data_IF_561230854444
#
_entry.id   IF_561230854444
#
_cell.length_a   1.000
_cell.length_b   1.000
_cell.length_c   1.000
_cell.angle_alpha   90.00
_cell.angle_beta   90.00
_cell.angle_gamma   90.00
#
_symmetry.space_group_name_H-M   'P 1'
#
loop_
_entity.id
_entity.type
_entity.pdbx_description
1 polymer ?
#
# COMPACT_ATOMS: atom_id res chain seq x y z
N UNK A 1 0.82 4.92 -31.62
CA UNK A 1 1.27 6.32 -31.85
C UNK A 1 1.60 7.25 -30.38
N UNK A 2 0.77 6.17 -29.18
CA UNK A 2 0.44 6.89 -27.26
C UNK A 2 1.68 7.40 -26.69
N UNK A 3 2.62 5.52 -27.54
CA UNK A 3 3.79 5.69 -26.47
C UNK A 3 4.97 6.43 -27.05
N UNK A 4 4.88 7.24 -28.40
CA UNK A 4 5.36 8.56 -29.09
C UNK A 4 5.46 9.22 -28.18
N UNK A 5 4.14 9.76 -27.73
CA UNK A 5 3.78 11.19 -26.97
C UNK A 5 4.45 11.35 -25.82
N UNK A 6 3.95 9.92 -24.89
CA UNK A 6 4.67 9.82 -23.73
C UNK A 6 5.60 10.02 -23.39
N UNK A 7 6.90 9.40 -24.09
CA UNK A 7 8.18 10.09 -24.01
C UNK A 7 8.34 11.19 -24.29
N UNK A 8 7.56 11.79 -25.33
CA UNK A 8 8.27 13.58 -25.24
C UNK A 8 7.62 14.66 -24.58
N UNK A 9 6.49 13.79 -23.90
CA UNK A 9 6.36 14.45 -23.01
C UNK A 9 7.01 14.28 -21.35
N UNK A 10 7.27 13.05 -21.49
CA UNK A 10 8.56 13.14 -20.47
C UNK A 10 9.75 13.66 -20.23
N UNK A 11 10.29 13.73 -21.25
CA UNK A 11 11.56 14.35 -22.05
C UNK A 11 11.53 16.10 -21.78
N UNK A 12 9.93 16.35 -21.78
CA UNK A 12 10.18 17.79 -21.68
C UNK A 12 10.05 18.17 -19.92
N UNK A 13 9.29 17.02 -19.69
CA UNK A 13 8.84 17.12 -18.00
C UNK A 13 10.42 17.39 -17.54
N UNK A 14 11.23 16.46 -17.96
CA UNK A 14 12.67 15.78 -17.35
C UNK A 14 13.82 17.21 -17.67
N UNK A 15 13.32 18.12 -18.90
CA UNK A 15 13.98 19.26 -18.94
C UNK A 15 13.50 20.31 -18.19
N UNK A 16 12.32 20.72 -17.64
CA UNK A 16 11.48 21.49 -17.11
C UNK A 16 12.10 21.26 -15.66
N UNK A 17 12.49 20.13 -15.55
CA UNK A 17 12.94 19.58 -13.76
C UNK A 17 14.09 20.20 -13.43
N UNK A 18 15.26 19.79 -14.92
CA UNK A 18 16.32 20.70 -14.89
C UNK A 18 16.65 21.69 -14.72
N UNK A 19 15.58 22.49 -15.67
CA UNK A 19 15.82 24.09 -15.48
C UNK A 19 15.13 24.82 -14.41
N UNK A 20 14.30 24.12 -13.65
CA UNK A 20 14.10 24.90 -12.42
C UNK A 20 15.37 24.81 -11.47
N UNK A 21 15.61 23.65 -11.27
CA UNK A 21 17.46 22.98 -10.35
C UNK A 21 17.89 24.13 -10.92
N UNK A 22 18.23 24.58 -12.02
CA UNK A 22 19.58 25.64 -12.54
C UNK A 22 19.24 26.86 -11.93
N UNK A 23 18.31 27.30 -11.75
CA UNK A 23 17.31 28.13 -11.63
C UNK A 23 17.39 28.22 -9.99
N UNK A 24 17.21 27.42 -9.25
CA UNK A 24 17.46 27.35 -7.70
C UNK A 24 18.61 27.51 -7.52
N UNK A 25 19.86 26.69 -8.38
CA UNK A 25 21.33 27.42 -8.20
C UNK A 25 21.06 28.85 -8.24
N UNK A 26 20.84 29.14 -9.44
CA UNK A 26 21.85 30.63 -10.14
C UNK A 26 21.03 31.41 -8.61
N UNK A 27 19.55 31.66 -8.25
CA UNK A 27 19.28 32.41 -7.24
C UNK A 27 19.14 31.96 -5.90
N UNK A 28 20.08 31.26 -5.59
CA UNK A 28 20.58 30.66 -4.00
C UNK A 28 21.75 31.87 -3.53
N UNK A 29 21.29 32.91 -3.18
CA UNK A 29 22.20 33.33 -2.37
C UNK A 29 23.63 32.88 -1.63
N UNK A 30 22.92 31.47 -0.95
CA UNK A 30 23.90 31.22 -0.09
C UNK A 30 23.45 30.47 1.27
N UNK A 31 22.05 31.12 1.26
CA UNK A 31 21.01 30.82 2.62
C UNK A 31 20.81 29.43 2.45
N UNK A 32 20.97 28.47 1.47
CA UNK A 32 20.43 27.25 1.17
C UNK A 32 19.06 27.20 0.82
N UNK A 33 18.37 25.84 1.04
CA UNK A 33 17.12 25.65 0.92
C UNK A 33 16.14 24.92 1.96
N UNK A 34 16.23 24.98 2.99
CA UNK A 34 16.06 24.20 4.30
C UNK A 34 14.79 25.95 4.67
N UNK A 35 13.66 24.57 5.26
CA UNK A 35 12.64 25.72 4.97
C UNK A 35 11.73 26.86 4.54
N UNK A 36 12.53 26.58 2.93
CA UNK A 36 11.70 27.27 1.83
C UNK A 36 10.55 26.49 0.99
N UNK A 37 10.42 27.43 0.04
CA UNK A 37 9.40 27.01 -0.90
C UNK A 37 10.03 25.93 -1.96
N UNK A 38 11.10 25.58 -1.92
CA UNK A 38 12.26 24.59 -2.25
C UNK A 38 12.00 22.93 -2.09
N UNK A 39 11.42 23.33 -0.34
CA UNK A 39 11.49 21.84 0.06
C UNK A 39 10.23 21.31 -0.27
N UNK A 40 9.26 21.61 -1.04
CA UNK A 40 8.30 21.05 -1.55
C UNK A 40 8.04 20.62 -2.95
N UNK A 41 9.52 20.90 -3.87
CA UNK A 41 10.03 20.75 -5.24
C UNK A 41 10.13 19.71 -5.46
N UNK A 42 10.89 18.46 -4.65
CA UNK A 42 11.15 16.92 -4.86
C UNK A 42 10.08 16.32 -4.87
N UNK A 43 8.95 16.25 -3.63
CA UNK A 43 7.65 15.45 -3.64
C UNK A 43 6.82 15.85 -5.52
N UNK A 44 7.14 17.48 -5.74
CA UNK A 44 6.38 17.38 -6.96
C UNK A 44 6.71 17.14 -7.77
N UNK A 45 8.32 16.80 -7.97
CA UNK A 45 8.87 16.16 -9.15
C UNK A 45 8.80 14.99 -9.34
N UNK A 46 8.36 14.15 -8.23
CA UNK A 46 8.30 12.59 -8.12
C UNK A 46 6.61 12.28 -8.61
N UNK A 47 5.66 13.03 -8.04
CA UNK A 47 4.32 12.91 -8.65
C UNK A 47 4.04 13.43 -10.09
N UNK A 48 4.33 14.51 -10.58
CA UNK A 48 4.56 15.23 -11.88
C UNK A 48 5.15 13.70 -13.24
N UNK A 49 6.29 13.41 -12.41
CA UNK A 49 6.69 12.72 -13.53
C UNK A 49 5.91 11.25 -13.53
N UNK A 50 6.05 10.90 -12.18
CA UNK A 50 4.69 9.77 -12.09
C UNK A 50 3.43 9.75 -13.25
N UNK A 51 2.92 10.70 -12.78
CA UNK A 51 1.47 10.55 -13.59
C UNK A 51 1.70 11.16 -15.41
N UNK A 52 2.89 11.45 -15.74
CA UNK A 52 3.39 11.86 -16.88
C UNK A 52 4.29 10.48 -17.72
N UNK A 53 4.68 9.80 -16.78
CA UNK A 53 5.53 8.68 -17.37
C UNK A 53 4.42 7.32 -17.15
N UNK A 54 3.58 7.18 -16.26
CA UNK A 54 3.40 5.90 -15.42
C UNK A 54 3.76 5.16 -15.13
N UNK A 55 5.15 5.80 -14.49
CA UNK A 55 6.38 4.84 -13.96
C UNK A 55 6.36 5.46 -12.85
N UNK A 56 6.93 4.81 -11.82
CA UNK A 56 6.86 4.96 -10.55
C UNK A 56 8.22 4.93 -10.01
N UNK A 57 8.74 4.25 -10.47
CA UNK A 57 10.09 3.69 -9.39
C UNK A 57 11.08 5.03 -10.16
N UNK A 58 11.44 5.25 -11.21
CA UNK A 58 12.36 6.25 -11.96
C UNK A 58 11.97 7.63 -11.55
N UNK A 59 10.59 7.94 -11.28
CA UNK A 59 9.72 8.93 -10.80
C UNK A 59 9.73 9.38 -9.41
N UNK A 60 9.95 8.52 -8.22
CA UNK A 60 10.15 8.46 -6.56
C UNK A 60 11.92 8.80 -6.53
N UNK A 61 12.82 7.80 -7.69
CA UNK A 61 14.12 8.25 -7.63
C UNK A 61 14.67 9.20 -7.69
N UNK A 62 14.15 9.97 -9.03
CA UNK A 62 14.52 11.24 -9.39
C UNK A 62 14.03 12.44 -8.77
N UNK A 63 13.06 11.84 -7.84
CA UNK A 63 12.53 13.09 -6.70
C UNK A 63 13.21 12.94 -5.75
N UNK A 64 14.08 11.60 -5.17
CA UNK A 64 14.41 11.57 -4.26
C UNK A 64 16.51 12.54 -4.48
N UNK A 65 16.52 12.33 -5.95
CA UNK A 65 17.69 12.90 -6.37
C UNK A 65 17.83 14.49 -6.13
N UNK A 66 16.55 15.04 -6.76
CA UNK A 66 16.32 16.60 -6.58
C UNK A 66 16.50 16.77 -4.62
N UNK A 67 15.92 16.01 -4.24
CA UNK A 67 15.66 16.71 -2.71
C UNK A 67 17.11 16.52 -2.17
N UNK A 68 18.06 15.34 -2.63
CA UNK A 68 19.02 15.29 -1.78
C UNK A 68 20.04 16.32 -2.64
N UNK A 69 20.03 16.87 -4.16
CA UNK A 69 20.88 17.31 -4.13
C UNK A 69 20.52 19.20 -3.88
N UNK A 70 19.14 19.31 -3.54
CA UNK A 70 18.81 20.73 -2.70
C UNK A 70 19.37 20.63 -1.30
N UNK A 71 19.24 19.84 -0.97
CA UNK A 71 19.60 19.28 0.65
C UNK A 71 21.49 19.85 0.72
N UNK A 72 21.96 18.81 -0.26
CA UNK A 72 23.29 19.27 -0.89
C UNK A 72 23.87 20.45 -1.19
N UNK A 73 22.91 21.98 -0.73
CA UNK A 73 23.25 22.91 -2.03
C UNK A 73 24.41 22.46 -3.06
N UNK A 74 23.72 21.75 -3.74
CA UNK A 74 24.69 21.48 -5.39
C UNK A 74 26.16 20.90 -5.28
N UNK A 75 26.59 20.17 -4.07
CA UNK A 75 27.40 19.74 -4.04
C UNK A 75 27.39 17.82 -4.30
N UNK A 76 28.07 17.83 -5.10
CA UNK A 76 28.14 16.53 -5.37
C UNK A 76 27.93 15.07 -4.51
N UNK A 77 28.77 15.40 -4.02
CA UNK A 77 29.72 14.25 -2.87
C UNK A 77 28.50 14.50 -2.09
N UNK A 78 28.46 15.34 -0.90
CA UNK A 78 27.48 15.80 0.02
C UNK A 78 25.53 14.98 -0.61
N UNK A 79 25.32 15.50 -2.16
CA UNK A 79 23.82 14.51 -2.33
C UNK A 79 24.01 13.35 -2.24
N UNK A 80 25.26 12.43 -3.01
CA UNK A 80 25.23 11.10 -2.52
C UNK A 80 25.25 10.54 -1.23
N UNK A 81 25.75 11.60 0.01
CA UNK A 81 25.28 11.39 1.67
C UNK A 81 24.36 11.58 1.84
N UNK A 82 23.57 12.65 1.48
CA UNK A 82 21.71 12.86 1.78
C UNK A 82 21.20 11.81 1.33
N UNK A 83 21.61 11.36 -0.30
CA UNK A 83 20.34 10.34 -0.83
C UNK A 83 20.58 8.90 0.18
N UNK A 84 21.93 8.51 0.65
CA UNK A 84 22.06 7.84 1.44
C UNK A 84 22.14 7.57 2.96
N UNK A 85 22.18 8.30 3.29
CA UNK A 85 21.59 8.30 5.04
C UNK A 85 22.51 9.42 5.56
N UNK A 86 22.52 10.52 5.71
CA UNK A 86 22.99 11.92 6.09
C UNK A 86 22.85 12.39 7.77
N UNK A 87 21.80 11.32 8.45
CA UNK A 87 21.57 11.69 9.87
C UNK A 87 20.32 10.81 10.39
N UNK A 88 19.62 11.23 10.76
CA UNK A 88 18.18 10.37 11.66
C UNK A 88 17.22 11.40 11.25
N UNK A 89 16.35 10.12 10.13
CA UNK A 89 15.39 9.87 9.40
C UNK A 89 15.74 10.51 8.07
N UNK A 90 16.83 10.88 7.87
CA UNK A 90 17.06 11.56 6.74
C UNK A 90 18.12 10.50 5.48
N UNK A 91 17.84 10.36 4.42
CA UNK A 91 18.41 9.70 3.16
C UNK A 91 18.05 7.98 3.92
N UNK A 92 18.17 7.31 2.86
CA UNK A 92 17.71 6.22 2.41
C UNK A 92 17.87 5.05 3.76
N UNK A 93 19.47 5.01 4.16
CA UNK A 93 19.15 3.97 5.55
C UNK A 93 18.64 3.95 6.83
N UNK A 94 18.77 5.78 6.60
CA UNK A 94 17.75 6.14 8.09
C UNK A 94 16.12 6.40 8.05
N UNK A 95 15.57 6.75 6.51
CA UNK A 95 14.15 6.34 6.51
C UNK A 95 13.49 5.39 6.44
N UNK A 96 14.25 3.99 6.25
CA UNK A 96 13.24 2.92 6.09
C UNK A 96 12.98 2.39 7.15
N UNK A 97 11.89 1.93 7.14
CA UNK A 97 11.09 1.18 8.49
C UNK A 97 11.61 -0.39 8.15
N UNK A 98 12.53 -0.99 8.66
CA UNK A 98 12.96 -2.25 8.60
C UNK A 98 11.66 -3.43 9.11
N UNK A 99 10.99 -3.06 10.25
CA UNK A 99 10.21 -3.92 10.40
C UNK A 99 8.93 -3.91 9.40
N UNK A 100 8.24 -3.03 9.34
CA UNK A 100 7.35 -2.76 7.97
C UNK A 100 8.02 -3.95 6.89
N UNK A 101 8.93 -3.72 6.28
CA UNK A 101 9.69 -4.42 5.02
C UNK A 101 9.51 -6.06 5.74
N UNK A 102 10.12 -6.30 6.54
CA UNK A 102 9.92 -7.57 7.77
C UNK A 102 8.73 -8.38 7.32
N UNK A 103 7.83 -7.32 7.28
CA UNK A 103 5.87 -7.94 7.66
C UNK A 103 5.42 -7.82 6.20
N UNK A 104 6.01 -7.30 5.29
CA UNK A 104 5.46 -7.57 3.80
C UNK A 104 5.85 -8.68 3.20
N UNK A 105 7.22 -9.06 3.62
CA UNK A 105 7.91 -10.00 3.07
C UNK A 105 7.52 -11.38 3.79
N UNK A 106 6.66 -11.40 4.80
CA UNK A 106 6.04 -12.58 5.72
C UNK A 106 4.58 -12.47 5.02
N UNK A 107 3.97 -11.20 4.65
CA UNK A 107 2.64 -11.62 4.05
C UNK A 107 2.81 -12.19 2.71
N UNK A 108 3.61 -11.97 1.77
CA UNK A 108 3.80 -12.26 0.09
C UNK A 108 4.78 -13.85 0.38
N UNK A 109 5.03 -14.46 1.75
CA UNK A 109 5.44 -15.75 1.75
C UNK A 109 3.87 -16.68 2.17
N UNK A 110 3.21 -15.94 2.89
CA UNK A 110 1.81 -16.69 3.45
C UNK A 110 1.22 -16.46 2.22
N UNK A 111 1.15 -15.55 1.34
CA UNK A 111 0.54 -15.48 -0.07
C UNK A 111 0.52 -16.91 -0.96
N UNK A 112 1.78 -17.18 -1.08
CA UNK A 112 2.27 -17.75 -1.75
C UNK A 112 1.93 -19.36 -1.36
N UNK A 113 2.06 -19.63 0.07
CA UNK A 113 1.93 -20.64 0.97
C UNK A 113 0.44 -21.43 0.68
N UNK A 114 -0.47 -20.13 0.75
CA UNK A 114 -2.11 -20.20 0.65
C UNK A 114 -2.21 -20.70 -0.92
N UNK A 115 -2.09 -19.81 -1.40
CA UNK A 115 -2.25 -20.50 -3.10
C UNK A 115 -1.93 -22.16 -3.39
N UNK A 116 -0.16 -21.89 -3.12
CA UNK A 116 0.59 -24.01 -2.76
C UNK A 116 -0.51 -24.57 -2.52
N UNK A 117 -0.56 -24.55 -1.35
CA UNK A 117 -2.03 -25.39 -0.67
C UNK A 117 -3.01 -25.50 -1.57
N UNK A 118 -3.68 -24.76 -2.27
CA UNK A 118 -5.12 -24.87 -2.92
C UNK A 118 -6.10 -24.04 -2.41
N UNK A 119 -5.68 -23.36 -1.22
CA UNK A 119 -6.72 -22.55 -0.73
C UNK A 119 -7.96 -21.31 -0.97
N UNK A 120 -6.69 -21.07 -2.31
CA UNK A 120 -7.61 -19.48 -2.87
C UNK A 120 -8.74 -20.22 -4.05
N UNK A 121 -8.01 -21.21 -4.86
CA UNK A 121 -8.60 -22.20 -5.75
C UNK A 121 -10.12 -23.10 -4.92
N UNK A 122 -9.89 -23.53 -3.92
CA UNK A 122 -10.99 -23.96 -2.99
C UNK A 122 -11.76 -22.97 -2.94
N UNK A 123 -11.58 -21.57 -2.04
CA UNK A 123 -12.49 -20.69 -1.97
C UNK A 123 -13.17 -20.18 -3.37
N UNK A 124 -12.35 -20.24 -4.49
CA UNK A 124 -13.02 -19.51 -5.67
C UNK A 124 -14.07 -20.59 -6.24
N UNK A 125 -13.85 -21.88 -6.29
CA UNK A 125 -14.79 -22.71 -6.05
C UNK A 125 -15.96 -23.25 -5.54
N UNK A 126 -15.76 -22.43 -4.35
CA UNK A 126 -17.13 -22.28 -3.30
C UNK A 126 -17.60 -20.98 -3.60
N UNK A 127 -16.80 -19.81 -4.04
CA UNK A 127 -17.55 -18.90 -4.07
C UNK A 127 -18.67 -18.35 -5.62
N UNK A 128 -17.37 -19.54 -6.63
CA UNK A 128 -18.59 -19.58 -7.59
C UNK A 128 -20.13 -20.52 -7.70
N UNK A 129 -20.15 -21.30 -6.55
CA UNK A 129 -21.18 -22.18 -6.57
C UNK A 129 -22.26 -21.74 -5.49
N UNK A 130 -21.86 -20.69 -4.89
CA UNK A 130 -22.11 -19.45 -4.06
C UNK A 130 -23.12 -18.39 -4.47
N UNK A 131 -22.36 -17.74 -5.89
CA UNK A 131 -22.55 -16.36 -6.15
C UNK A 131 -23.32 -16.99 -7.27
N UNK A 132 -24.40 -16.55 -7.32
CA UNK A 132 -25.32 -16.39 -8.83
C UNK A 132 -25.22 -15.54 -9.35
N UNK A 133 -25.50 -14.11 -9.30
CA UNK A 133 -25.34 -13.09 -9.76
C UNK A 133 -24.72 -12.22 -9.63
N UNK A 134 -24.44 -11.26 -10.81
CA UNK A 134 -22.51 -10.73 -11.68
C UNK A 134 -22.85 -9.53 -9.97
N UNK A 135 -23.63 -8.62 -9.64
CA UNK A 135 -23.58 -7.93 -8.38
C UNK A 135 -23.09 -8.60 -7.46
N UNK A 136 -23.82 -10.11 -7.26
CA UNK A 136 -23.13 -10.65 -5.79
C UNK A 136 -21.36 -11.33 -6.25
N UNK A 137 -21.10 -11.47 -7.55
CA UNK A 137 -19.64 -11.76 -7.67
C UNK A 137 -18.83 -10.18 -6.89
N UNK A 138 -19.41 -8.96 -7.40
CA UNK A 138 -18.72 -7.65 -7.15
C UNK A 138 -18.87 -7.75 -5.51
N UNK A 139 -19.65 -7.63 -5.22
CA UNK A 139 -20.15 -7.71 -3.24
C UNK A 139 -19.52 -8.61 -2.66
N UNK A 140 -19.24 -9.94 -3.64
CA UNK A 140 -18.36 -10.98 -2.94
C UNK A 140 -16.62 -10.78 -2.30
N UNK A 141 -16.33 -9.92 -3.76
CA UNK A 141 -15.18 -9.86 -4.03
C UNK A 141 -14.83 -8.15 -3.06
N UNK A 142 -15.79 -7.31 -2.82
CA UNK A 142 -15.71 -6.20 -1.86
C UNK A 142 -15.34 -7.25 -0.40
N UNK A 143 -16.44 -8.13 0.01
CA UNK A 143 -16.47 -8.39 1.24
C UNK A 143 -15.37 -9.26 1.73
N UNK A 144 -15.15 -9.86 0.82
CA UNK A 144 -13.44 -10.47 0.77
C UNK A 144 -12.23 -9.39 1.01
N UNK A 145 -12.27 -8.38 0.24
CA UNK A 145 -11.35 -7.18 0.33
C UNK A 145 -11.65 -6.81 2.05
N UNK A 146 -12.96 -6.53 2.39
CA UNK A 146 -13.34 -6.27 3.67
C UNK A 146 -12.37 -7.06 4.70
N UNK A 147 -12.71 -8.46 4.53
CA UNK A 147 -11.91 -8.93 5.67
C UNK A 147 -10.61 -9.44 5.72
N UNK A 148 -9.83 -9.11 4.45
CA UNK A 148 -8.56 -8.85 4.38
C UNK A 148 -7.95 -7.67 4.25
N UNK A 149 -7.99 -6.89 5.82
CA UNK A 149 -7.70 -5.14 6.23
C UNK A 149 -6.65 -4.99 6.36
N UNK A 150 -5.72 -6.01 6.43
CA UNK A 150 -4.29 -6.20 7.14
C UNK A 150 -3.41 -5.40 6.38
N UNK A 151 -3.28 -5.23 5.43
CA UNK A 151 -2.64 -4.82 4.37
C UNK A 151 -3.57 -4.89 2.54
N UNK A 152 -3.07 -3.67 2.06
CA UNK A 152 -3.37 -3.47 0.57
C UNK A 152 -2.96 -4.27 -0.30
N UNK A 153 -1.66 -4.12 -0.04
CA UNK A 153 -0.97 -5.12 -0.81
C UNK A 153 -1.22 -6.95 -1.33
N UNK A 154 -1.29 -7.13 0.50
CA UNK A 154 -1.97 -8.73 0.66
C UNK A 154 -3.30 -8.79 0.03
N UNK A 155 -3.96 -7.78 0.08
CA UNK A 155 -5.41 -7.69 -0.02
C UNK A 155 -5.41 -8.41 -1.44
N UNK A 156 -4.58 -7.05 -2.21
CA UNK A 156 -4.93 -6.99 -3.82
C UNK A 156 -4.28 -8.32 -4.44
N UNK A 157 -3.41 -9.30 -3.68
CA UNK A 157 -3.22 -10.15 -4.10
C UNK A 157 -4.13 -11.97 -3.94
N UNK A 158 -4.37 -11.72 -2.79
CA UNK A 158 -5.02 -12.23 -2.47
C UNK A 158 -6.21 -12.33 -2.86
N UNK A 159 -7.55 -11.77 -2.51
CA UNK A 159 -8.59 -11.20 -3.45
C UNK A 159 -8.42 -11.36 -4.81
N UNK A 160 -7.65 -10.72 -5.91
CA UNK A 160 -7.69 -11.01 -7.43
C UNK A 160 -7.48 -12.43 -7.46
N UNK A 161 -6.24 -13.26 -6.86
CA UNK A 161 -6.41 -14.58 -7.21
C UNK A 161 -7.30 -15.37 -6.67
N UNK A 162 -8.13 -15.04 -5.86
CA UNK A 162 -9.42 -16.04 -5.25
C UNK A 162 -10.78 -15.96 -6.32
N UNK A 163 -10.91 -14.31 -6.56
CA UNK A 163 -11.97 -13.88 -6.83
C UNK A 163 -12.22 -13.79 -8.36
N UNK A 164 -10.86 -13.55 -9.19
CA UNK A 164 -10.69 -13.89 -10.71
C UNK A 164 -11.70 -14.86 -11.30
N UNK A 165 -11.70 -16.22 -11.12
CA UNK A 165 -12.38 -17.31 -11.61
C UNK A 165 -13.70 -16.89 -11.27
N UNK A 166 -13.80 -16.53 -10.22
CA UNK A 166 -15.28 -15.80 -10.06
C UNK A 166 -16.07 -14.91 -10.52
N UNK A 167 -15.35 -13.64 -11.25
CA UNK A 167 -15.88 -12.77 -11.60
C UNK A 167 -16.18 -13.54 -13.15
N UNK A 168 -15.07 -13.71 -13.73
CA UNK A 168 -14.74 -14.02 -14.90
C UNK A 168 -15.92 -15.17 -15.75
N UNK A 169 -16.33 -15.91 -14.70
CA UNK A 169 -17.34 -16.86 -15.24
C UNK A 169 -18.75 -16.26 -15.19
N UNK A 170 -19.41 -14.54 -14.69
CA UNK A 170 -19.89 -13.59 -14.41
C UNK A 170 -19.93 -12.81 -15.37
N UNK A 171 -19.25 -13.05 -16.52
CA UNK A 171 -19.01 -11.91 -17.19
C UNK A 171 -18.06 -10.92 -17.17
N UNK A 172 -17.42 -10.21 -16.14
CA UNK A 172 -17.39 -9.32 -15.76
C UNK A 172 -15.58 -9.29 -15.90
N UNK A 173 -15.44 -8.14 -16.47
CA UNK A 173 -14.09 -7.69 -17.15
C UNK A 173 -12.81 -7.46 -15.65
N UNK A 174 -11.78 -8.07 -16.30
CA UNK A 174 -10.65 -7.61 -15.71
C UNK A 174 -10.34 -6.49 -15.12
N UNK A 175 -10.37 -5.38 -15.78
CA UNK A 175 -10.47 -3.96 -15.40
C UNK A 175 -11.68 -3.59 -14.09
N UNK A 176 -12.82 -4.10 -14.51
CA UNK A 176 -13.74 -4.41 -13.33
C UNK A 176 -13.30 -4.86 -11.96
N UNK A 177 -12.40 -5.78 -12.00
CA UNK A 177 -12.25 -6.18 -11.11
C UNK A 177 -11.11 -5.98 -10.14
N UNK A 178 -10.24 -5.44 -11.27
CA UNK A 178 -9.06 -4.27 -10.57
C UNK A 178 -9.45 -3.51 -9.69
N UNK A 179 -11.03 -2.60 -10.60
CA UNK A 179 -10.84 -1.34 -9.66
C UNK A 179 -12.01 -1.79 -8.56
N UNK A 180 -12.50 -2.81 -8.60
CA UNK A 180 -13.38 -3.40 -7.06
C UNK A 180 -12.17 -3.60 -6.00
N UNK A 181 -11.05 -4.35 -6.61
CA UNK A 181 -10.11 -4.98 -5.90
C UNK A 181 -9.03 -3.49 -4.84
N UNK A 182 -8.93 -2.46 -5.95
CA UNK A 182 -8.49 -1.17 -5.67
C UNK A 182 -8.87 -0.51 -4.85
N UNK A 183 -10.44 0.32 -5.36
CA UNK A 183 -11.10 0.36 -4.20
C UNK A 183 -11.53 0.11 -3.16
N UNK A 184 -11.44 -1.01 -2.56
CA UNK A 184 -11.64 -1.60 -1.22
C UNK A 184 -10.48 -2.11 -0.36
N UNK A 185 -9.62 -2.56 -0.90
CA UNK A 185 -8.10 -2.35 -0.49
C UNK A 185 -7.59 -1.55 0.46
N UNK A 186 -7.19 -0.32 -0.40
CA UNK A 186 -6.93 0.69 0.48
C UNK A 186 -7.33 1.51 1.33
N UNK A 187 -9.06 1.96 0.64
CA UNK A 187 -10.29 2.02 1.68
C UNK A 187 -10.11 1.58 3.40
N UNK A 188 -10.23 0.63 2.66
CA UNK A 188 -10.59 -1.10 4.04
C UNK A 188 -9.01 -0.29 4.98
N UNK A 189 -8.00 -0.38 4.85
CA UNK A 189 -7.14 -0.38 5.35
C UNK A 189 -6.86 1.03 5.81
N UNK A 190 -7.41 1.78 5.28
CA UNK A 190 -7.19 3.30 6.17
C UNK A 190 -8.27 3.90 6.97
N UNK A 191 -9.11 3.04 7.68
CA UNK A 191 -10.49 2.72 8.51
C UNK A 191 -9.85 1.72 9.47
N UNK A 192 -8.96 0.51 9.21
CA UNK A 192 -8.92 -0.17 9.70
C UNK A 192 -7.71 -0.30 10.95
N UNK A 193 -7.92 -0.39 12.51
CA UNK A 193 -6.99 0.44 13.33
C UNK A 193 -5.88 -0.61 13.40
N UNK A 194 -5.98 -1.47 12.83
CA UNK A 194 -4.88 -3.13 13.04
C UNK A 194 -4.96 -3.25 11.36
N UNK A 195 -4.15 -2.09 10.95
CA UNK A 195 -3.72 -2.07 9.40
C UNK A 195 -1.80 -1.88 9.29
N UNK A 196 -1.43 -2.32 8.27
CA UNK A 196 -0.26 -0.95 7.94
C UNK A 196 -0.24 0.40 7.65
N UNK A 197 -1.29 0.80 7.49
CA UNK A 197 -1.55 1.88 7.52
C UNK A 197 -1.81 2.92 8.25
N UNK A 198 -2.39 1.78 9.58
CA UNK A 198 -2.53 2.44 10.74
C UNK A 198 -1.32 2.99 11.39
N UNK A 199 -0.44 1.54 11.29
CA UNK A 199 1.26 1.64 11.40
C UNK A 199 1.76 2.91 11.04
N UNK A 200 2.00 2.71 9.70
CA UNK A 200 2.99 4.07 8.82
C UNK A 200 2.34 5.13 9.45
N UNK A 201 1.17 5.50 9.13
CA UNK A 201 0.33 6.37 10.07
C UNK A 201 0.49 7.45 11.31
N UNK A 202 0.24 6.58 12.03
CA UNK A 202 0.55 6.92 13.39
C UNK A 202 1.70 6.83 13.79
N UNK A 203 3.08 6.68 13.36
CA UNK A 203 4.69 7.16 13.03
C UNK A 203 4.72 8.24 12.78
N UNK A 204 3.45 9.47 12.37
CA UNK A 204 4.00 10.74 11.80
C UNK A 204 3.19 11.67 12.85
N UNK A 205 2.37 11.06 14.06
CA UNK A 205 1.68 11.98 14.74
C UNK A 205 2.92 12.34 15.88
N UNK A 206 3.49 13.24 16.01
CA UNK A 206 4.05 14.15 17.19
C UNK A 206 3.37 15.02 17.80
N UNK A 207 2.84 14.35 18.94
CA UNK A 207 1.91 14.92 19.75
C UNK A 207 2.22 14.43 21.61
N UNK A 208 2.27 14.98 22.18
CA UNK A 208 2.83 14.97 23.97
C UNK A 208 1.35 13.89 24.34
N UNK A 209 -0.05 14.93 23.91
CA UNK A 209 -1.67 14.62 24.43
C UNK A 209 -2.24 13.56 23.84
N UNK A 210 -1.97 12.90 22.64
CA UNK A 210 -2.62 12.02 21.68
C UNK A 210 -2.18 11.56 20.76
N UNK A 211 -2.16 10.01 20.94
CA UNK A 211 -0.95 8.76 20.56
C UNK A 211 -1.87 8.46 19.02
N UNK A 212 -0.53 8.28 18.33
CA UNK A 212 -0.45 8.30 16.81
C UNK A 212 -2.06 7.21 16.50
N UNK A 213 -2.18 6.19 17.26
CA UNK A 213 -3.53 5.46 16.96
C UNK A 213 -4.90 6.02 17.37
N UNK A 214 -4.66 6.68 18.44
CA UNK A 214 -6.10 7.30 18.64
C UNK A 214 -6.20 8.36 17.74
N UNK A 215 -5.01 8.92 17.12
CA UNK A 215 -5.54 10.30 15.93
C UNK A 215 -6.01 9.35 15.19
N UNK A 216 -5.52 8.16 14.52
CA UNK A 216 -6.18 7.02 13.59
C UNK A 216 -7.19 6.92 13.76
N UNK A 217 -7.94 6.34 14.68
CA UNK A 217 -9.00 5.91 15.07
C UNK A 217 -10.27 7.40 15.32
N UNK A 218 -9.52 8.68 15.52
CA UNK A 218 -10.97 9.80 15.67
C UNK A 218 -10.88 10.54 14.57
N UNK A 219 -9.78 10.02 13.33
CA UNK A 219 -10.32 10.46 11.81
C UNK A 219 -10.98 9.71 10.93
N UNK A 220 -11.25 8.05 11.43
CA UNK A 220 -12.04 7.29 10.74
C UNK A 220 -13.46 7.61 9.81
N UNK A 221 -14.15 8.45 11.10
CA UNK A 221 -15.66 8.28 10.52
C UNK A 221 -15.72 10.38 9.34
N UNK A 222 -14.11 10.59 9.43
CA UNK A 222 -14.23 11.84 8.65
C UNK A 222 -13.32 11.52 7.45
N UNK A 223 -12.89 10.04 7.69
CA UNK A 223 -12.14 9.62 6.13
C UNK A 223 -13.37 9.78 5.04
N UNK A 224 -13.76 10.74 4.20
CA UNK A 224 -14.81 11.03 3.67
C UNK A 224 -14.77 9.99 2.11
N UNK A 225 -13.26 10.12 1.52
CA UNK A 225 -12.80 8.89 0.52
C UNK A 225 -13.07 7.94 0.90
N UNK A 226 -12.47 6.89 1.66
CA UNK A 226 -12.66 5.90 2.05
C UNK A 226 -14.22 5.46 2.29
N UNK A 227 -14.63 5.84 2.97
CA UNK A 227 -16.01 5.86 3.29
C UNK A 227 -17.28 6.02 2.07
N UNK A 228 -17.33 7.16 1.03
CA UNK A 228 -17.71 6.86 0.10
C UNK A 228 -17.29 6.31 -1.33
N UNK A 229 -16.29 6.02 -1.25
CA UNK A 229 -15.35 4.70 -2.18
C UNK A 229 -16.26 3.48 -1.93
N UNK A 230 -16.18 3.40 -0.87
CA UNK A 230 -16.49 1.82 -0.11
C UNK A 230 -18.39 2.36 -0.83
N UNK A 231 -19.04 2.91 -0.22
CA UNK A 231 -20.13 2.85 -0.62
C UNK A 231 -20.50 3.14 -2.13
N UNK A 232 -19.66 3.56 -3.34
CA UNK A 232 -19.93 3.77 -4.82
C UNK A 232 -19.79 2.21 -4.86
N UNK A 233 -18.79 1.73 -4.34
CA UNK A 233 -18.46 0.46 -5.01
C UNK A 233 -20.28 -0.60 -4.82
N UNK A 234 -20.68 -0.48 -3.72
CA UNK A 234 -22.34 -1.33 -3.51
C UNK A 234 -23.32 -0.30 -4.26
N UNK A 235 -22.75 0.78 -4.50
CA UNK A 235 -23.91 1.43 -5.15
C UNK A 235 -23.98 0.71 -6.97
N UNK A 236 -22.28 0.95 -7.12
CA UNK A 236 -22.43 0.48 -8.64
C UNK A 236 -22.61 -0.89 -8.72
N UNK A 237 -21.99 -1.91 -7.68
CA UNK A 237 -22.62 -3.64 -7.78
C UNK A 237 -24.24 -3.43 -7.64
N UNK A 238 -24.99 -2.80 -6.87
CA UNK A 238 -26.28 -3.36 -6.71
C UNK A 238 -26.89 -2.83 -8.32
N UNK A 239 -27.32 -1.27 -8.61
CA UNK A 239 -27.62 -0.92 -9.39
C UNK A 239 -27.09 -1.95 -11.28
N UNK A 240 -25.78 -2.55 -11.22
CA UNK A 240 -24.67 -2.54 -12.28
C UNK A 240 -24.61 -1.59 -13.20
N UNK A 241 -24.07 -0.54 -12.72
CA UNK A 241 -23.94 0.97 -13.30
C UNK A 241 -22.27 0.66 -13.46
N UNK A 242 -22.38 1.20 -15.05
CA UNK A 242 -20.97 1.50 -15.37
C UNK A 242 -21.04 2.71 -15.61
N UNK A 243 -19.83 3.76 -15.73
CA UNK A 243 -19.52 4.71 -16.57
C UNK A 243 -18.21 5.42 -17.41
N UNK A 244 -17.91 6.01 -17.98
CA UNK A 244 -16.58 6.50 -18.37
C UNK A 244 -15.60 5.03 -19.09
N UNK A 245 -14.61 4.71 -19.12
CA UNK A 245 -14.24 4.19 -19.84
C UNK A 245 -14.59 2.66 -19.47
N UNK A 246 -15.20 2.35 -18.14
CA UNK A 246 -15.78 1.23 -17.60
C UNK A 246 -16.22 0.49 -18.29
N UNK A 247 -17.60 1.61 -18.88
CA UNK A 247 -18.43 1.18 -19.76
C UNK A 247 -18.40 0.02 -21.11
N UNK A 248 -17.11 0.25 -21.94
CA UNK A 248 -16.54 0.01 -22.82
C UNK A 248 -15.90 -1.64 -22.33
N UNK A 249 -14.94 -1.55 -21.46
CA UNK A 249 -14.59 -2.98 -20.83
C UNK A 249 -15.62 -4.11 -20.63
N UNK A 250 -16.94 -3.49 -19.85
CA UNK A 250 -17.81 -4.66 -19.19
C UNK A 250 -18.88 -4.71 -20.29
N UNK A 251 -18.82 -3.86 -21.56
CA UNK A 251 -19.91 -3.69 -22.63
C UNK A 251 -18.93 -4.67 -23.52
N UNK A 252 -17.82 -4.82 -23.74
CA UNK A 252 -17.36 -5.93 -24.28
C UNK A 252 -17.10 -7.32 -23.81
N UNK A 253 -16.98 -7.54 -22.39
CA UNK A 253 -17.42 -8.57 -21.06
C UNK A 253 -18.31 -9.13 -21.60
N UNK A 254 -19.50 -8.39 -21.43
CA UNK A 254 -20.80 -9.03 -21.33
C UNK A 254 -21.20 -9.30 -23.06
N UNK A 255 -20.85 -8.95 -23.86
CA UNK A 255 -21.38 -8.69 -25.00
C UNK A 255 -20.46 -9.66 -26.37
N UNK A 256 -19.44 -9.27 -26.33
CA UNK A 256 -18.10 -10.34 -26.85
C UNK A 256 -17.31 -11.18 -26.25
N UNK A 257 -17.82 -11.13 -24.81
CA UNK A 257 -16.88 -12.51 -24.27
C UNK A 257 -15.53 -12.33 -24.07
N UNK A 258 -15.46 -10.99 -24.23
CA UNK A 258 -13.83 -10.00 -24.10
C UNK A 258 -13.72 -9.58 -22.72
N UNK A 259 -13.04 -10.20 -21.73
CA UNK A 259 -12.62 -9.64 -20.61
C UNK A 259 -11.12 -9.04 -20.84
N UNK A 260 -10.91 -8.79 -21.75
CA UNK A 260 -9.30 -7.39 -21.67
C UNK A 260 -9.89 -6.11 -21.85
N UNK A 261 -10.30 -6.37 -23.34
CA UNK A 261 -10.69 -5.24 -24.37
C UNK A 261 -9.55 -4.84 -25.28
N UNK A 262 -8.37 -4.78 -24.18
CA UNK A 262 -6.96 -4.23 -24.80
C UNK A 262 -6.01 -5.26 -25.66
N UNK A 263 -5.53 -5.22 -26.24
CA UNK A 263 -4.24 -6.12 -26.83
C UNK A 263 -3.28 -6.75 -26.44
N UNK A 264 -2.82 -6.03 -24.97
CA UNK A 264 -1.65 -6.51 -24.67
C UNK A 264 -1.80 -7.76 -23.64
N UNK A 265 -3.66 -7.67 -23.35
CA UNK A 265 -4.43 -8.98 -22.20
C UNK A 265 -3.25 -9.22 -21.19
N UNK A 266 -3.38 -8.12 -20.24
CA UNK A 266 -2.34 -8.74 -19.62
C UNK A 266 -2.42 -9.90 -18.18
N UNK A 267 -1.84 -10.67 -17.69
CA UNK A 267 -1.96 -11.69 -17.33
C UNK A 267 -2.66 -12.95 -17.87
N UNK A 268 -2.81 -12.70 -19.10
CA UNK A 268 -3.66 -13.95 -19.99
C UNK A 268 -2.48 -15.62 -19.80
N UNK A 269 -2.87 -16.44 -19.69
CA UNK A 269 -2.39 -18.08 -19.17
C UNK A 269 -1.93 -17.89 -17.57
N UNK A 270 -2.07 -16.91 -17.29
CA UNK A 270 -1.65 -16.97 -15.58
C UNK A 270 -2.68 -17.72 -14.79
N UNK A 271 -3.41 -19.00 -15.05
CA UNK A 271 -4.15 -19.64 -14.63
C UNK A 271 -3.69 -20.53 -13.87
N UNK A 272 -2.41 -21.09 -13.40
CA UNK A 272 -1.52 -22.04 -12.62
C UNK A 272 -2.08 -22.18 -11.16
N UNK A 273 -3.00 -21.81 -10.92
CA UNK A 273 -3.18 -21.44 -9.37
C UNK A 273 -4.35 -23.02 -9.08
N UNK A 274 -5.06 -22.71 -10.26
CA UNK A 274 -6.13 -23.67 -10.33
C UNK A 274 -5.42 -25.41 -10.49
N UNK A 275 -4.44 -25.34 -10.97
CA UNK A 275 -3.54 -26.74 -10.71
C UNK A 275 -3.24 -27.15 -9.45
N UNK A 276 -2.75 -25.97 -8.89
CA UNK A 276 -2.33 -26.65 -7.43
C UNK A 276 -3.36 -26.96 -6.78
N UNK A 277 -4.45 -27.16 -6.82
CA UNK A 277 -5.90 -27.65 -6.12
C UNK A 277 -5.51 -29.06 -6.18
N UNK A 278 -4.86 -29.48 -5.02
CA UNK A 278 -4.98 -31.41 -4.57
C UNK A 278 -6.60 -31.44 -3.95
N UNK A 279 -7.24 -32.75 -4.06
CA UNK A 279 -8.35 -33.11 -3.73
C UNK A 279 -8.34 -32.80 -1.78
N UNK A 280 -7.62 -32.49 -1.63
CA UNK A 280 -7.56 -32.03 0.33
C UNK A 280 -7.54 -30.58 0.26
N UNK A 281 -7.87 -29.58 -0.86
CA UNK A 281 -7.66 -28.13 -0.63
C UNK A 281 -9.08 -27.86 -0.09
N UNK A 282 -9.33 -26.52 1.14
CA UNK A 282 -10.34 -26.41 1.90
C UNK A 282 -10.41 -24.86 1.38
N UNK A 283 -11.60 -24.08 1.85
CA UNK A 283 -11.69 -23.32 2.06
C UNK A 283 -11.07 -22.79 3.18
N UNK A 284 -10.79 -23.38 4.38
CA UNK A 284 -10.23 -22.86 5.38
C UNK A 284 -8.60 -22.92 5.31
N UNK A 285 -8.17 -23.12 4.09
CA UNK A 285 -6.23 -23.10 3.90
C UNK A 285 -6.47 -21.63 3.29
N UNK A 286 -7.57 -20.37 3.00
CA UNK A 286 -7.45 -19.47 2.75
C UNK A 286 -7.64 -18.86 4.23
N UNK A 287 -8.78 -19.07 4.41
CA UNK A 287 -9.38 -18.26 5.98
C UNK A 287 -8.30 -18.83 7.17
N UNK A 288 -8.33 -19.98 7.64
CA UNK A 288 -7.28 -19.83 9.03
C UNK A 288 -6.21 -19.03 8.93
N UNK A 289 -4.78 -19.06 7.83
CA UNK A 289 -3.77 -18.36 8.01
C UNK A 289 -4.40 -16.62 8.53
N UNK A 290 -5.67 -16.06 7.76
CA UNK A 290 -5.80 -14.83 7.52
C UNK A 290 -6.06 -14.50 9.30
N UNK A 291 -7.09 -15.32 9.87
CA UNK A 291 -7.57 -15.06 11.25
C UNK A 291 -6.09 -15.17 11.61
N UNK A 292 -5.96 -16.22 11.89
CA UNK A 292 -4.50 -16.17 12.78
C UNK A 292 -3.28 -14.49 12.60
N UNK A 293 -3.49 -14.93 11.48
CA UNK A 293 -2.62 -13.44 11.10
C UNK A 293 -3.24 -12.35 11.65
N UNK A 294 -4.82 -12.04 11.51
CA UNK A 294 -5.13 -10.86 12.45
C UNK A 294 -5.29 -10.80 13.80
N UNK A 295 -5.48 -12.56 14.81
CA UNK A 295 -4.88 -12.35 15.87
C UNK A 295 -3.86 -12.25 16.50
N UNK A 296 -2.85 -12.86 15.85
CA UNK A 296 -1.48 -12.21 16.13
C UNK A 296 -0.76 -11.26 16.08
N UNK A 297 -1.14 -10.45 14.68
CA UNK A 297 -0.90 -8.81 14.91
C UNK A 297 -1.21 -7.94 16.05
N UNK A 298 -2.40 -8.22 16.67
CA UNK A 298 -3.28 -7.57 17.39
C UNK A 298 -2.62 -8.05 18.94
N UNK A 299 -1.91 -9.24 18.88
CA UNK A 299 -0.86 -9.66 20.25
C UNK A 299 0.28 -9.07 19.70
N UNK A 300 0.41 -9.16 18.94
CA UNK A 300 1.99 -8.27 18.90
C UNK A 300 1.62 -6.87 18.71
N UNK A 301 0.83 -6.17 18.32
CA UNK A 301 1.22 -4.86 19.10
C UNK A 301 0.66 -4.53 20.68
N UNK A 302 -0.37 -4.78 21.03
CA UNK A 302 -0.26 -4.95 22.50
C UNK A 302 0.37 -5.31 23.45
N UNK A 303 1.37 -6.54 22.67
CA UNK A 303 2.97 -6.92 23.26
C UNK A 303 3.81 -5.47 23.48
N UNK A 304 3.74 -4.97 22.15
CA UNK A 304 4.67 -3.78 22.30
C UNK A 304 4.42 -2.61 22.69
N UNK A 305 2.84 -2.46 23.27
CA UNK A 305 2.64 -1.51 23.65
C UNK A 305 2.87 -1.24 25.52
N UNK A 306 3.16 -2.66 26.15
CA UNK A 306 3.50 -2.37 27.52
C UNK A 306 2.79 -3.29 28.34
N UNK A 307 1.52 -4.35 27.72
CA UNK A 307 -0.06 -4.95 27.88
C UNK A 307 0.95 -5.72 28.96
N UNK A 308 1.95 -6.59 28.87
CA UNK A 308 2.49 -7.70 29.53
C UNK A 308 3.62 -7.16 30.24
N UNK A 309 4.06 -5.96 30.39
CA UNK A 309 5.25 -5.21 30.82
C UNK A 309 4.67 -4.64 32.32
N UNK A 310 5.13 -5.56 33.33
CA UNK A 310 4.74 -5.43 35.00
C UNK A 310 5.15 -3.63 35.12
N UNK A 311 6.15 -3.20 34.61
CA UNK A 311 6.82 -1.87 34.78
C UNK A 311 6.05 -0.73 34.12
N UNK A 312 5.02 -1.03 32.98
CA UNK A 312 4.53 -0.53 32.28
C UNK A 312 3.58 0.47 32.51
N UNK A 313 3.38 1.68 32.52
CA UNK A 313 1.96 2.19 33.16
C UNK A 313 0.60 1.71 31.78
N UNK A 314 0.63 0.79 30.97
CA UNK A 314 -0.29 0.28 30.35
C UNK A 314 -0.65 -1.13 30.42
N UNK A 315 0.35 -1.68 31.81
CA UNK A 315 -0.04 -3.04 32.21
C UNK A 315 -1.69 -3.28 32.23
N UNK A 316 -2.13 -4.51 31.81
CA UNK A 316 -2.96 -5.20 31.63
C UNK A 316 -4.36 -4.05 31.08
N UNK A 317 -4.11 -2.78 30.63
CA UNK A 317 -5.11 -2.14 29.81
C UNK A 317 -4.88 -2.15 28.08
N UNK A 318 -5.78 -2.89 27.93
CA UNK A 318 -5.51 -3.00 26.53
C UNK A 318 -5.59 -1.52 25.95
N UNK A 319 -6.44 -0.98 25.87
CA UNK A 319 -6.50 -0.21 25.40
C UNK A 319 -5.41 1.18 24.81
N UNK A 320 -4.94 1.78 26.48
CA UNK A 320 -3.56 2.20 26.49
C UNK A 320 -2.00 1.58 25.92
N UNK A 321 -2.53 0.03 25.82
CA UNK A 321 -1.25 -0.49 25.20
C UNK A 321 -1.51 -0.76 23.63
N UNK A 322 -2.74 -0.63 23.76
CA UNK A 322 -2.92 -0.90 21.75
C UNK A 322 -2.55 0.83 21.14
N UNK A 323 -2.57 2.00 21.93
CA UNK A 323 -2.46 3.40 21.78
C UNK A 323 -1.03 3.51 21.67
N UNK A 324 -0.51 2.71 22.87
CA UNK A 324 1.17 2.71 22.67
C UNK A 324 2.36 1.80 22.41
N UNK A 325 1.36 1.26 21.13
CA UNK A 325 1.93 0.32 20.52
C UNK A 325 3.13 0.45 19.34
N UNK A 326 4.12 0.01 19.74
CA UNK A 326 5.14 0.14 18.06
C UNK A 326 4.77 -0.50 16.80
N UNK A 327 3.91 0.15 16.58
CA UNK A 327 3.08 -0.40 15.31
C UNK A 327 3.92 -0.99 14.16
N UNK A 328 5.04 -0.72 13.76
CA UNK A 328 5.96 -1.75 12.57
C UNK A 328 6.19 -3.02 12.94
N UNK A 329 6.77 -3.13 14.36
CA UNK A 329 7.77 -4.11 15.15
C UNK A 329 6.84 -5.04 15.47
N UNK A 330 5.31 -4.38 16.54
CA UNK A 330 3.55 -5.53 16.55
C UNK A 330 3.79 -6.33 15.11
N UNK A 331 3.26 -5.48 14.00
CA UNK A 331 3.25 -6.30 13.09
C UNK A 331 4.26 -7.52 12.47
N UNK A 332 5.09 -6.88 12.44
CA UNK A 332 6.61 -8.20 12.41
C UNK A 332 6.37 -9.58 13.08
N UNK A 333 6.46 -9.06 14.53
CA UNK A 333 6.30 -10.01 15.54
C UNK A 333 5.14 -11.14 15.22
N UNK A 334 3.86 -9.92 15.35
CA UNK A 334 2.62 -11.05 14.52
C UNK A 334 2.49 -11.40 14.05
N UNK A 335 2.99 -11.44 12.32
CA UNK A 335 3.15 -11.87 11.06
C UNK A 335 4.07 -12.95 11.42
N UNK A 336 5.18 -12.98 11.79
CA UNK A 336 6.32 -13.68 12.04
C UNK A 336 5.27 -15.43 13.12
N UNK A 337 4.64 -15.30 14.16
CA UNK A 337 4.01 -16.41 14.90
C UNK A 337 3.22 -16.47 13.69
N UNK A 338 2.04 -16.17 13.18
CA UNK A 338 1.03 -16.29 11.95
C UNK A 338 1.90 -17.01 10.70
N UNK A 339 2.86 -16.86 10.61
CA UNK A 339 4.00 -17.52 9.07
C UNK A 339 4.30 -19.19 9.68
N UNK A 340 4.91 -18.74 11.20
CA UNK A 340 5.01 -20.66 11.43
C UNK A 340 4.17 -21.26 11.92
N UNK A 341 3.15 -20.85 12.15
CA UNK A 341 1.79 -21.36 12.44
C UNK A 341 0.94 -21.90 11.03
N UNK A 342 1.30 -21.15 10.11
CA UNK A 342 0.81 -21.29 8.59
C UNK A 342 1.89 -22.32 8.09
N UNK A 343 3.26 -22.46 8.24
CA UNK A 343 3.90 -23.66 7.80
C UNK A 343 3.53 -24.93 8.57
N UNK A 344 3.04 -24.83 10.33
CA UNK A 344 2.88 -26.22 10.72
C UNK A 344 1.74 -26.73 10.46
N UNK A 345 0.44 -24.98 10.36
CA UNK A 345 -0.60 -25.94 10.05
C UNK A 345 -0.77 -26.54 8.52
N UNK A 346 0.02 -26.11 7.51
CA UNK A 346 -0.12 -27.31 5.82
C UNK A 346 0.76 -28.05 5.93
N UNK A 347 1.84 -28.64 6.94
CA UNK A 347 2.23 -29.81 7.14
C UNK A 347 1.92 -30.95 7.84
N UNK A 348 0.96 -30.32 8.89
CA UNK A 348 -0.07 -31.56 9.94
C UNK A 348 -0.91 -32.03 8.92
N UNK A 349 -1.65 -30.93 7.76
CA UNK A 349 -2.47 -31.16 7.18
C UNK A 349 -2.21 -32.46 5.57
N UNK A 350 -0.76 -32.09 5.59
CA UNK A 350 -0.21 -32.49 4.61
C UNK A 350 -0.80 -32.37 3.28
N UNK A 351 -0.68 -30.86 3.00
CA UNK A 351 -1.45 -30.40 1.91
C UNK A 351 0.10 -29.64 1.64
N UNK A 352 1.12 -29.29 1.78
CA UNK A 352 2.05 -29.02 0.80
C UNK A 352 3.15 -29.53 1.75
N UNK A 353 4.02 -29.99 0.91
CA UNK A 353 5.24 -31.00 1.37
C UNK A 353 6.25 -30.30 2.12
N UNK A 354 7.55 -30.48 2.82
CA UNK A 354 8.74 -29.37 3.40
C UNK A 354 9.07 -28.68 2.56
N UNK A 355 9.68 -29.28 1.57
CA UNK A 355 10.75 -28.41 0.52
C UNK A 355 9.65 -27.86 -0.25
N UNK A 356 8.64 -28.06 -0.82
CA UNK A 356 7.28 -27.12 -1.40
C UNK A 356 7.24 -25.73 -0.98
N UNK A 357 7.17 -26.28 0.50
CA UNK A 357 6.48 -24.65 1.41
C UNK A 357 7.79 -23.59 1.49
N UNK A 358 9.13 -24.18 1.86
CA UNK A 358 10.23 -23.74 2.16
C UNK A 358 10.21 -22.83 0.58
N UNK A 359 10.14 -23.19 -0.44
CA UNK A 359 9.57 -22.25 -1.93
C UNK A 359 9.63 -21.33 -2.10
N UNK A 360 8.27 -20.75 -1.08
CA UNK A 360 7.55 -19.70 -0.91
C UNK A 360 8.14 -18.69 -0.28
N UNK A 361 9.02 -19.08 0.32
CA UNK A 361 10.29 -18.18 1.15
C UNK A 361 10.86 -16.97 -0.37
N UNK A 362 11.63 -17.52 -1.14
CA UNK A 362 12.17 -16.82 -2.28
C UNK A 362 10.84 -16.36 -3.33
N UNK A 363 9.48 -17.02 -3.23
CA UNK A 363 8.79 -16.28 -3.96
C UNK A 363 8.19 -15.85 -3.07
N UNK A 364 7.32 -15.31 -2.06
CA UNK A 364 6.87 -14.31 -1.24
C UNK A 364 8.00 -13.04 -1.57
N UNK A 365 9.12 -13.16 -1.34
CA UNK A 365 9.99 -11.95 -1.03
C UNK A 365 9.94 -11.10 -2.88
N UNK A 366 9.94 -11.68 -4.06
CA UNK A 366 9.42 -11.57 -5.33
C UNK A 366 8.41 -11.06 -5.37
N UNK A 367 7.15 -11.45 -4.77
CA UNK A 367 6.41 -11.08 -5.03
C UNK A 367 6.25 -9.49 -4.42
N UNK A 368 6.93 -9.24 -3.26
CA UNK A 368 6.88 -8.07 -2.43
C UNK A 368 7.78 -7.29 -2.92
N UNK A 369 8.72 -7.34 -3.88
CA UNK A 369 10.23 -6.77 -4.42
C UNK A 369 9.33 -5.08 -4.77
N UNK A 370 8.01 -5.09 -5.80
CA UNK A 370 7.23 -3.79 -6.02
C UNK A 370 7.00 -2.87 -4.98
N UNK A 371 5.95 -3.51 -3.83
CA UNK A 371 5.95 -2.72 -2.75
C UNK A 371 6.84 -2.07 -1.82
N UNK A 372 8.44 -2.91 -1.86
CA UNK A 372 8.79 -2.45 -0.57
C UNK A 372 10.01 -1.33 -1.52
N UNK A 373 10.29 -1.44 -3.14
CA UNK A 373 11.32 -0.54 -3.97
C UNK A 373 10.36 0.85 -3.75
N UNK A 374 8.47 0.98 -3.70
CA UNK A 374 8.08 1.95 -3.62
C UNK A 374 8.10 2.71 -2.17
N UNK A 375 7.91 2.02 -1.51
CA UNK A 375 8.16 2.27 -0.06
C UNK A 375 9.51 2.91 0.11
N UNK A 376 10.65 2.37 -0.07
CA UNK A 376 11.69 2.35 0.17
C UNK A 376 12.01 4.17 -0.42
N UNK A 377 11.43 4.15 -1.71
CA UNK A 377 11.65 5.65 -2.06
C UNK A 377 10.88 6.68 -1.58
N UNK A 378 9.74 6.07 -1.61
CA UNK A 378 8.84 7.25 -0.64
C UNK A 378 9.06 7.79 1.01
N UNK A 379 9.73 6.66 1.66
CA UNK A 379 9.95 6.80 2.85
C UNK A 379 11.75 7.72 2.69
N UNK A 380 12.52 7.55 1.99
CA UNK A 380 13.51 8.21 1.58
C UNK A 380 13.32 9.67 0.97
N UNK A 381 11.78 10.24 0.19
CA UNK A 381 11.87 11.03 -0.01
C UNK A 381 10.74 12.01 0.80
N UNK A 382 10.03 11.27 1.66
CA UNK A 382 10.02 12.09 2.88
C UNK A 382 10.94 12.18 3.85
N UNK A 383 11.85 11.58 4.19
CA UNK A 383 12.97 11.74 5.19
C UNK A 383 13.63 12.94 4.83
N UNK A 384 14.05 13.19 3.19
CA UNK A 384 14.79 14.36 2.85
C UNK A 384 14.20 15.66 2.65
N UNK A 385 12.75 15.39 2.57
CA UNK A 385 11.85 16.51 2.86
C UNK A 385 11.50 17.19 3.85
N UNK A 386 11.56 16.01 4.62
CA UNK A 386 10.32 16.83 6.29
C UNK A 386 11.77 16.71 7.33
N UNK A 387 12.25 16.07 7.48
CA UNK A 387 13.58 16.13 8.23
C UNK A 387 14.93 16.89 7.99
N UNK A 388 15.37 16.68 6.84
CA UNK A 388 16.23 17.68 5.84
C UNK A 388 15.89 18.89 5.53
N UNK A 389 14.92 18.72 4.95
CA UNK A 389 14.73 20.28 4.45
C UNK A 389 13.69 20.98 5.21
N UNK A 390 12.68 20.38 6.24
CA UNK A 390 11.88 21.09 7.10
C UNK A 390 10.77 21.70 6.15
N UNK A 391 9.97 20.77 5.18
CA UNK A 391 9.10 21.26 4.65
C UNK A 391 7.80 21.68 5.17
N UNK A 392 7.58 21.07 6.72
CA UNK A 392 6.57 21.64 7.76
C UNK A 392 6.57 22.80 8.02
N UNK A 393 8.10 22.97 8.42
CA UNK A 393 8.17 24.20 8.90
C UNK A 393 7.81 25.80 8.08
N UNK A 394 7.68 25.14 6.79
CA UNK A 394 7.68 26.10 5.67
C UNK A 394 6.79 26.33 5.24
N UNK A 395 5.45 24.92 5.36
CA UNK A 395 3.89 25.36 5.49
C UNK A 395 3.52 26.23 6.35
N UNK A 396 4.12 25.28 8.16
CA UNK A 396 3.72 26.18 9.15
C UNK A 396 3.75 27.42 9.02
N UNK A 397 5.07 28.23 8.37
CA UNK A 397 5.38 29.59 8.48
C UNK A 397 4.47 30.58 7.35
N UNK A 398 4.42 29.68 6.10
CA UNK A 398 3.15 29.89 4.84
C UNK A 398 2.09 30.39 5.45
N UNK A 399 1.71 29.75 6.32
CA UNK A 399 0.04 29.43 6.69
C UNK A 399 0.12 31.00 7.84
N UNK A 400 1.20 30.82 8.97
CA UNK A 400 0.97 31.63 10.14
C UNK A 400 0.40 32.91 9.66
N UNK A 401 0.86 33.89 8.75
CA UNK A 401 0.71 34.58 8.16
C UNK A 401 -0.68 34.77 6.93
N UNK A 402 -1.71 33.64 6.98
CA UNK A 402 -2.44 33.54 6.05
C UNK A 402 -4.21 33.52 6.60
N UNK A 403 -3.68 34.10 8.38
CA UNK A 403 -5.63 34.34 8.85
C UNK A 403 -6.28 33.25 8.83
N UNK A 404 -7.53 33.55 8.37
CA UNK A 404 -8.70 32.73 8.00
C UNK A 404 -8.84 32.12 6.76
N UNK A 405 -7.27 31.81 5.96
CA UNK A 405 -7.32 31.15 5.20
C UNK A 405 -6.46 29.93 5.34
N UNK A 406 -5.96 30.11 6.46
CA UNK A 406 -5.05 28.72 7.35
C UNK A 406 -6.66 27.93 7.25
N UNK A 407 -7.47 27.89 7.91
CA UNK A 407 -8.75 26.79 7.93
C UNK A 407 -8.93 26.20 6.35
N UNK A 408 -8.05 26.54 5.06
CA UNK A 408 -9.05 25.61 3.94
C UNK A 408 -7.69 24.96 3.40
N UNK A 409 -6.07 25.32 4.47
CA UNK A 409 -5.41 24.43 3.68
C UNK A 409 -5.30 22.84 3.62
N UNK A 410 -6.02 22.06 4.73
CA UNK A 410 -6.11 20.71 4.77
C UNK A 410 -7.06 20.36 3.05
N UNK A 411 -7.84 21.29 2.65
CA UNK A 411 -8.31 21.23 0.89
C UNK A 411 -7.55 21.75 0.20
N UNK A 412 -6.99 22.40 0.14
CA UNK A 412 -5.56 22.86 -0.51
C UNK A 412 -5.09 21.98 -0.88
N UNK A 413 -4.22 21.14 0.45
CA UNK A 413 -3.59 20.12 0.02
C UNK A 413 -3.94 18.95 -0.72
N UNK A 414 -5.44 18.61 -0.50
CA UNK A 414 -6.03 17.23 -0.78
C UNK A 414 -6.42 17.47 -2.87
N UNK A 415 -6.23 18.27 -3.35
CA UNK A 415 -6.47 18.83 -4.30
C UNK A 415 -5.26 19.38 -5.07
#
# INVERSE_FOLDING_TARGET
MEKKGTKIAYFIALAIVVIALVIAKVTNDGSGFIATGWALFPPVVAIALALISKEVYSSLFLGCLAGALLLANFQPWQMVVNFVGAGEGVGMINAIDISILIFLVILGIMVDLMNKAGGSAAFGRWATKAVKTRSGAQLMTMLLGVLIFIDDYFNCLTVGAVMRPVTESHHISRAKLAYVIDSTAAPVCMIAPVSSWAAAVSGYVNSDSVSGIQMFIRQIPWNYYCLLTLLMIVVISVLNIDYGPMLTHEYNAQVKNDLFTTPERPFEGADDYEKAANGKSSVLDLLLPVVVLIVTCIIGLIYTGGYYDDTSEYFHDFMGAFSNASSGAGLAIGSMLALVFTFIYFWLRGSIGFEKSFESVPNGFIQMISPILILTFAWTLCGLTRYGMYSADFVVNAMSGAGELAKFLPAVIFI
#
